data_IF_894730432107
#
_entry.id   IF_894730432107
#
_cell.length_a   1.000
_cell.length_b   1.000
_cell.length_c   1.000
_cell.angle_alpha   90.00
_cell.angle_beta   90.00
_cell.angle_gamma   90.00
#
_symmetry.space_group_name_H-M   'P 1'
#
loop_
_entity.id
_entity.type
_entity.pdbx_description
1 polymer ?
#
# COMPACT_ATOMS: atom_id res chain seq x y z
N UNK A 1 9.87 6.47 -9.16
CA UNK A 1 8.83 6.68 -8.46
C UNK A 1 9.06 7.81 -7.44
N UNK A 2 8.18 8.77 -6.79
CA UNK A 2 8.79 9.66 -5.90
C UNK A 2 7.95 9.71 -4.41
N UNK A 3 7.05 8.18 -4.60
CA UNK A 3 6.73 8.28 -3.66
C UNK A 3 6.20 9.54 -2.23
N UNK A 4 6.07 8.80 -1.12
CA UNK A 4 5.55 10.06 -0.57
C UNK A 4 7.08 10.53 0.87
N UNK A 5 6.86 11.70 1.21
CA UNK A 5 8.07 12.38 1.65
C UNK A 5 7.71 11.76 3.22
N UNK A 6 9.45 11.53 3.70
CA UNK A 6 9.23 11.44 5.09
C UNK A 6 9.06 11.83 6.52
N UNK A 7 8.57 12.98 6.04
CA UNK A 7 7.56 14.00 6.92
C UNK A 7 6.36 13.76 7.13
N UNK A 8 5.71 13.37 5.54
CA UNK A 8 4.08 13.11 6.03
C UNK A 8 4.10 11.39 6.39
N UNK A 9 4.58 10.64 6.14
CA UNK A 9 4.77 9.17 7.02
C UNK A 9 4.75 9.33 8.33
N UNK A 10 5.66 9.79 8.64
CA UNK A 10 5.84 10.11 10.23
C UNK A 10 4.72 10.85 11.06
N UNK A 11 3.69 11.16 9.99
CA UNK A 11 2.37 12.14 10.85
C UNK A 11 1.44 10.84 10.74
N UNK A 12 1.52 9.59 9.96
CA UNK A 12 0.62 8.44 9.78
C UNK A 12 0.36 7.94 11.42
N UNK A 13 -0.99 7.43 11.36
CA UNK A 13 -1.12 6.84 13.12
C UNK A 13 -0.34 5.43 12.74
N UNK A 14 -0.22 4.81 11.97
CA UNK A 14 0.04 3.71 11.25
C UNK A 14 0.28 3.39 9.82
N UNK A 15 1.46 2.78 9.46
CA UNK A 15 1.92 2.42 8.12
C UNK A 15 1.83 0.95 8.18
N UNK A 16 1.17 0.55 6.98
CA UNK A 16 0.33 -0.77 6.65
C UNK A 16 1.76 -1.27 5.94
N UNK A 17 1.85 -2.71 5.76
CA UNK A 17 2.95 -3.71 5.29
C UNK A 17 2.77 -3.71 3.77
N UNK A 18 3.97 -3.08 3.18
CA UNK A 18 3.92 -2.92 1.65
C UNK A 18 3.20 -4.71 0.73
N UNK A 19 2.69 -4.58 -0.23
CA UNK A 19 1.85 -5.72 -1.13
C UNK A 19 3.43 -6.22 -1.71
N UNK A 20 3.38 -7.14 -1.48
CA UNK A 20 4.47 -8.14 -1.71
C UNK A 20 3.72 -8.60 -2.91
N UNK A 21 4.77 -8.95 -4.29
CA UNK A 21 4.53 -9.83 -5.36
C UNK A 21 5.22 -10.53 -5.44
N UNK A 22 5.10 -11.57 -6.30
CA UNK A 22 6.16 -12.81 -6.80
C UNK A 22 6.85 -12.05 -7.07
N UNK A 23 7.30 -11.16 -7.70
CA UNK A 23 8.38 -10.98 -8.35
C UNK A 23 9.25 -9.77 -7.78
N UNK A 24 10.31 -9.28 -8.14
CA UNK A 24 11.45 -8.39 -7.53
C UNK A 24 10.91 -6.76 -7.85
N UNK A 25 9.60 -6.63 -9.13
CA UNK A 25 9.03 -5.50 -8.98
C UNK A 25 8.18 -5.38 -8.35
N UNK A 26 7.99 -4.12 -7.98
CA UNK A 26 6.43 -4.10 -7.10
C UNK A 26 6.04 -2.52 -7.06
N UNK A 27 6.64 -2.24 -8.49
CA UNK A 27 5.70 -1.01 -8.80
C UNK A 27 4.53 -0.81 -8.69
N UNK A 28 3.71 -0.68 -8.28
CA UNK A 28 2.14 -0.42 -8.97
C UNK A 28 1.75 0.61 -9.48
N UNK A 29 0.31 0.80 -10.06
CA UNK A 29 -0.08 2.26 -9.99
C UNK A 29 -1.00 2.38 -8.95
N UNK A 30 -0.79 3.82 -8.21
CA UNK A 30 -1.61 3.89 -7.34
C UNK A 30 -3.23 3.33 -7.42
N UNK A 31 -3.68 3.67 -8.07
CA UNK A 31 -5.25 2.78 -8.78
C UNK A 31 -5.20 1.68 -7.76
N UNK A 32 -3.97 0.89 -8.44
CA UNK A 32 -4.18 -0.92 -8.00
C UNK A 32 -3.80 -0.99 -6.58
N UNK A 33 -2.82 -0.40 -6.60
CA UNK A 33 -2.50 -0.20 -4.83
C UNK A 33 -3.26 0.17 -3.60
N UNK A 34 -3.76 1.42 -4.26
CA UNK A 34 -5.49 1.40 -3.06
C UNK A 34 -6.46 0.48 -3.68
N UNK A 35 -6.63 -0.10 -4.55
CA UNK A 35 -7.57 -1.15 -4.23
C UNK A 35 -7.41 -2.77 -3.57
N UNK A 36 -6.42 -2.84 -3.74
CA UNK A 36 -5.78 -4.06 -3.38
C UNK A 36 -5.45 -4.06 -1.42
N UNK A 37 -4.96 -2.89 -1.30
CA UNK A 37 -5.30 -2.11 0.68
C UNK A 37 -6.52 -1.92 1.03
N UNK A 38 -7.50 -1.51 0.09
CA UNK A 38 -9.22 -1.83 0.90
C UNK A 38 -9.50 -3.26 0.30
N UNK A 39 -9.04 -4.09 -0.38
CA UNK A 39 -9.74 -5.10 -0.46
C UNK A 39 -9.01 -6.22 1.00
N UNK A 40 -7.79 -6.24 1.13
CA UNK A 40 -7.08 -6.45 2.16
C UNK A 40 -8.11 -6.07 3.19
N UNK A 41 -8.46 -5.01 3.78
CA UNK A 41 -9.26 -4.43 5.30
C UNK A 41 -10.41 -4.73 5.12
N UNK A 42 -10.91 -5.09 3.59
CA UNK A 42 -12.91 -4.79 3.67
C UNK A 42 -13.04 -6.44 3.54
N UNK A 43 -12.55 -6.82 2.45
CA UNK A 43 -12.59 -8.13 1.76
C UNK A 43 -12.77 -9.37 2.67
N UNK A 44 -11.99 -9.62 3.73
CA UNK A 44 -12.17 -10.74 5.07
C UNK A 44 -13.05 -10.53 5.68
N UNK A 45 -14.49 -9.86 4.91
CA UNK A 45 -15.45 -10.01 6.33
C UNK A 45 -16.77 -10.74 5.70
N UNK A 46 -16.49 -11.60 4.91
CA UNK A 46 -17.30 -12.31 4.04
C UNK A 46 -17.79 -13.92 4.66
#
# INVERSE_FOLDING_TARGET
AWGLTESFITKADYVLEPIAGVADYNHLSVRSAAAIILDRLLGDSG
#
